data_IF_586001271718
#
_entry.id   IF_586001271718
#
_cell.length_a   1.000
_cell.length_b   1.000
_cell.length_c   1.000
_cell.angle_alpha   90.00
_cell.angle_beta   90.00
_cell.angle_gamma   90.00
#
_symmetry.space_group_name_H-M   'P 1'
#
loop_
_entity.id
_entity.type
_entity.pdbx_description
1 polymer ?
#
# COMPACT_ATOMS: atom_id res chain seq x y z
N UNK A 1 -50.90 -18.12 -21.96
CA UNK A 1 -51.14 -16.52 -22.00
C UNK A 1 -50.00 -16.02 -21.94
N UNK A 2 -49.88 -15.40 -23.05
CA UNK A 2 -49.01 -14.32 -23.34
C UNK A 2 -47.42 -14.51 -23.60
N UNK A 3 -47.09 -14.26 -24.89
CA UNK A 3 -45.64 -13.57 -25.38
C UNK A 3 -45.06 -12.31 -25.01
N UNK A 4 -44.12 -11.96 -24.31
CA UNK A 4 -43.83 -10.90 -24.07
C UNK A 4 -42.18 -10.77 -25.08
N UNK A 5 -42.03 -9.40 -26.37
CA UNK A 5 -41.29 -9.64 -27.10
C UNK A 5 -39.97 -8.49 -26.94
N UNK A 6 -38.94 -8.66 -27.37
CA UNK A 6 -38.00 -7.86 -27.87
C UNK A 6 -38.30 -6.26 -28.39
N UNK A 7 -37.93 -4.98 -27.90
CA UNK A 7 -37.63 -4.13 -28.96
C UNK A 7 -36.74 -3.26 -27.92
N UNK A 8 -35.67 -2.65 -28.73
CA UNK A 8 -35.06 -1.23 -28.80
C UNK A 8 -34.81 -0.45 -27.94
N UNK A 9 -33.33 0.29 -28.37
CA UNK A 9 -33.09 1.46 -27.90
C UNK A 9 -33.69 2.20 -28.14
N UNK A 10 -33.38 3.37 -27.67
CA UNK A 10 -33.41 4.85 -28.59
C UNK A 10 -32.76 5.73 -26.86
N UNK A 11 -32.43 6.84 -27.08
CA UNK A 11 -32.00 8.07 -26.51
C UNK A 11 -33.24 8.77 -26.39
N UNK A 12 -33.41 9.73 -25.82
CA UNK A 12 -34.09 11.17 -25.54
C UNK A 12 -33.04 11.85 -24.63
N UNK A 13 -32.74 13.18 -25.44
CA UNK A 13 -32.30 14.35 -25.47
C UNK A 13 -33.08 15.13 -24.54
N UNK A 14 -32.48 16.30 -23.50
CA UNK A 14 -32.61 17.47 -22.84
C UNK A 14 -31.91 17.67 -21.96
N UNK A 15 -31.35 19.17 -21.60
CA UNK A 15 -31.32 20.12 -22.46
C UNK A 15 -31.79 21.20 -21.29
N UNK A 16 -30.65 22.48 -21.07
CA UNK A 16 -31.24 23.26 -19.74
C UNK A 16 -29.66 24.30 -20.25
N UNK A 17 -29.60 25.63 -21.33
CA UNK A 17 -28.63 26.31 -20.94
C UNK A 17 -29.16 27.64 -20.02
N UNK A 18 -28.02 27.86 -19.37
CA UNK A 18 -28.01 29.57 -19.21
C UNK A 18 -27.00 29.67 -18.16
N UNK A 19 -26.14 30.65 -18.27
CA UNK A 19 -25.51 31.60 -18.99
C UNK A 19 -25.83 32.70 -18.05
N UNK A 20 -24.22 33.47 -17.68
CA UNK A 20 -23.40 35.03 -17.86
C UNK A 20 -22.38 34.88 -16.67
N UNK A 21 -20.96 35.24 -17.55
CA UNK A 21 -20.31 36.30 -17.24
C UNK A 21 -20.36 37.32 -15.77
N UNK A 22 -19.41 37.73 -15.77
CA UNK A 22 -17.31 37.49 -16.16
C UNK A 22 -16.86 38.18 -15.11
N UNK A 23 -15.73 38.60 -14.59
CA UNK A 23 -14.67 39.41 -14.30
C UNK A 23 -13.09 39.11 -14.39
N UNK A 24 -12.15 39.72 -14.88
CA UNK A 24 -10.81 39.76 -15.29
C UNK A 24 -9.81 40.20 -14.13
N UNK A 25 -8.57 39.29 -13.75
CA UNK A 25 -7.15 39.82 -14.05
C UNK A 25 -5.81 39.41 -13.81
N UNK A 26 -4.86 39.79 -14.70
CA UNK A 26 -3.94 38.74 -14.82
C UNK A 26 -2.78 39.56 -13.60
N UNK A 27 -1.65 39.50 -13.75
CA UNK A 27 -0.85 38.34 -13.06
C UNK A 27 0.36 38.88 -12.49
N UNK A 28 1.02 38.91 -11.12
CA UNK A 28 2.27 39.11 -10.41
C UNK A 28 3.32 38.11 -10.27
N UNK A 29 4.70 38.47 -10.91
CA UNK A 29 5.80 37.57 -10.61
C UNK A 29 6.24 38.20 -9.39
N UNK A 30 7.06 37.26 -8.98
CA UNK A 30 7.84 37.53 -7.62
C UNK A 30 8.56 36.25 -7.56
N UNK A 31 9.97 35.81 -7.92
CA UNK A 31 11.01 35.38 -7.74
C UNK A 31 11.60 35.37 -6.18
N UNK A 32 11.75 33.96 -6.12
CA UNK A 32 13.27 32.89 -6.42
C UNK A 32 13.58 32.78 -4.46
N UNK A 33 13.82 32.15 -4.14
CA UNK A 33 14.71 31.22 -3.31
C UNK A 33 15.09 29.81 -3.44
N UNK A 34 16.15 29.41 -3.80
CA UNK A 34 17.41 28.25 -4.32
C UNK A 34 17.16 27.64 -2.51
N UNK A 35 16.85 26.67 -2.56
CA UNK A 35 17.56 25.84 -1.93
C UNK A 35 17.65 24.14 -2.47
N UNK A 36 18.86 24.00 -3.46
CA UNK A 36 19.35 22.64 -3.89
C UNK A 36 18.84 21.61 -3.04
N UNK A 37 17.78 20.89 -2.77
CA UNK A 37 17.41 19.55 -2.79
C UNK A 37 17.10 18.84 -3.88
N UNK A 38 18.57 18.24 -4.40
CA UNK A 38 18.73 17.26 -5.60
C UNK A 38 18.19 15.94 -5.22
N UNK A 39 16.50 16.09 -5.85
CA UNK A 39 16.18 15.24 -5.77
C UNK A 39 15.85 14.40 -7.34
N UNK A 40 16.94 13.33 -6.96
CA UNK A 40 17.07 12.57 -8.01
C UNK A 40 15.88 11.88 -8.25
N UNK A 41 14.98 12.42 -9.53
CA UNK A 41 14.26 11.95 -10.74
C UNK A 41 14.89 10.37 -10.44
N UNK A 42 14.10 9.42 -10.04
CA UNK A 42 14.58 8.19 -10.12
C UNK A 42 13.84 8.01 -11.39
N UNK A 43 14.45 8.01 -12.66
CA UNK A 43 14.32 7.48 -13.87
C UNK A 43 14.10 5.82 -13.57
N UNK A 44 12.43 5.59 -13.16
CA UNK A 44 12.21 3.94 -13.71
C UNK A 44 12.65 3.75 -14.76
N UNK A 45 13.72 3.36 -15.22
CA UNK A 45 14.15 2.15 -15.96
C UNK A 45 13.44 0.90 -15.32
N UNK A 46 12.48 0.49 -15.84
CA UNK A 46 12.17 -1.16 -15.16
C UNK A 46 13.95 -1.69 -14.64
N UNK A 47 13.54 -1.45 -12.79
CA UNK A 47 14.57 -2.09 -12.28
C UNK A 47 14.47 -3.97 -12.18
N UNK A 48 15.37 -4.57 -12.84
CA UNK A 48 15.03 -6.08 -13.24
C UNK A 48 15.46 -6.51 -11.84
N UNK A 49 14.27 -6.87 -11.24
CA UNK A 49 14.24 -7.81 -9.73
C UNK A 49 14.34 -9.29 -9.79
N UNK A 50 14.36 -9.58 -10.73
CA UNK A 50 14.76 -11.24 -10.97
C UNK A 50 15.41 -12.16 -10.40
N UNK A 51 16.95 -11.45 -10.71
CA UNK A 51 18.02 -12.14 -10.25
C UNK A 51 18.37 -11.85 -8.72
N UNK A 52 17.51 -11.32 -7.50
CA UNK A 52 17.41 -10.81 -6.57
C UNK A 52 16.92 -12.15 -5.83
N UNK A 53 17.63 -12.81 -4.54
CA UNK A 53 16.72 -13.83 -4.03
C UNK A 53 17.38 -12.98 -2.45
N UNK A 54 16.02 -13.77 -1.66
CA UNK A 54 15.92 -12.99 -0.20
C UNK A 54 16.53 -14.52 0.72
N UNK A 55 17.03 -14.59 1.72
CA UNK A 55 16.85 -15.26 2.19
C UNK A 55 15.76 -15.90 2.56
N UNK A 56 15.34 -17.62 2.93
CA UNK A 56 13.70 -18.01 3.42
C UNK A 56 12.85 -17.46 2.05
N UNK A 57 13.16 -17.09 0.92
CA UNK A 57 12.32 -16.80 0.04
C UNK A 57 11.58 -18.09 0.11
N UNK A 58 11.95 -18.65 -0.60
CA UNK A 58 11.63 -20.10 -1.51
C UNK A 58 10.45 -20.81 -0.79
N UNK A 59 10.70 -20.74 0.46
CA UNK A 59 9.70 -21.66 1.69
C UNK A 59 8.83 -20.21 2.11
N UNK A 60 8.05 -19.08 1.59
CA UNK A 60 7.67 -17.92 1.86
C UNK A 60 7.48 -17.19 3.46
N UNK A 61 8.78 -17.85 3.81
CA UNK A 61 9.53 -16.94 4.97
C UNK A 61 10.30 -16.28 5.48
N UNK A 62 10.20 -14.86 4.19
CA UNK A 62 11.10 -13.86 4.79
C UNK A 62 10.96 -13.04 5.59
N UNK A 63 11.74 -12.33 6.67
CA UNK A 63 11.45 -12.12 7.84
C UNK A 63 10.70 -10.47 6.98
N UNK A 64 9.64 -9.87 7.90
CA UNK A 64 9.18 -9.00 7.45
C UNK A 64 9.65 -7.72 8.36
N UNK A 65 9.51 -6.60 7.93
CA UNK A 65 10.10 -5.60 9.11
C UNK A 65 9.88 -4.15 8.45
N UNK A 66 8.47 -3.80 7.97
CA UNK A 66 7.66 -2.90 7.52
C UNK A 66 6.29 -3.34 8.06
N UNK A 67 5.74 -2.63 8.55
CA UNK A 67 4.04 -3.05 8.99
C UNK A 67 3.21 -2.78 7.29
N UNK A 68 2.23 -3.20 8.07
CA UNK A 68 1.16 -2.80 6.85
C UNK A 68 0.71 -1.58 6.44
N UNK A 69 0.55 -0.71 7.35
CA UNK A 69 0.89 0.89 6.71
C UNK A 69 1.73 1.42 5.48
N UNK A 70 2.78 1.23 6.43
CA UNK A 70 4.22 1.48 5.73
C UNK A 70 3.88 0.68 4.35
N UNK A 71 3.49 -0.53 4.28
CA UNK A 71 3.25 -1.23 2.73
C UNK A 71 2.36 -0.59 2.21
N UNK A 72 0.59 -0.26 2.88
CA UNK A 72 0.31 0.75 1.83
C UNK A 72 0.81 1.67 0.89
N UNK A 73 1.21 2.47 1.82
CA UNK A 73 2.14 3.44 1.35
C UNK A 73 2.72 3.45 0.07
N UNK A 74 3.60 2.60 0.90
CA UNK A 74 4.88 1.99 -0.59
C UNK A 74 3.97 1.78 -2.34
N UNK A 75 2.57 0.54 -1.85
CA UNK A 75 1.55 0.86 -3.15
C UNK A 75 1.01 1.61 -3.09
N UNK A 76 0.34 2.42 -2.52
CA UNK A 76 -0.32 3.91 -3.14
C UNK A 76 1.21 4.64 -3.67
N UNK A 77 2.02 4.99 -3.50
CA UNK A 77 3.61 5.57 -4.27
C UNK A 77 3.64 5.10 -5.39
N UNK A 78 3.62 3.73 -5.51
CA UNK A 78 4.12 2.64 -6.72
C UNK A 78 2.91 2.39 -8.00
N UNK A 79 2.30 2.90 -7.59
CA UNK A 79 0.79 2.83 -7.98
C UNK A 79 0.35 4.31 -8.62
N UNK A 80 1.11 5.73 -8.12
CA UNK A 80 1.10 6.87 -8.64
C UNK A 80 2.41 7.13 -9.51
N UNK A 81 3.14 6.03 -9.87
CA UNK A 81 4.30 6.38 -11.12
C UNK A 81 3.40 6.20 -12.60
N UNK A 82 4.07 6.81 -13.10
CA UNK A 82 3.44 6.91 -14.72
C UNK A 82 3.58 5.49 -15.11
N UNK A 83 3.05 4.86 -15.94
CA UNK A 83 2.95 3.41 -16.42
C UNK A 83 2.86 2.21 -15.66
N UNK A 84 2.15 2.31 -13.93
CA UNK A 84 2.18 0.91 -13.04
C UNK A 84 0.61 1.12 -13.56
N UNK A 85 0.30 0.09 -13.94
CA UNK A 85 -1.44 -0.53 -13.19
C UNK A 85 -1.26 -1.37 -12.00
N UNK A 86 -2.38 -1.13 -11.52
CA UNK A 86 -2.95 -2.56 -10.65
C UNK A 86 -2.71 -3.78 -10.90
N UNK A 87 -3.02 -4.43 -12.23
CA UNK A 87 -3.02 -5.68 -12.54
C UNK A 87 -1.50 -6.20 -12.85
N UNK A 88 -0.47 -5.04 -13.29
CA UNK A 88 0.77 -5.56 -13.63
C UNK A 88 1.37 -5.72 -12.27
N UNK A 89 1.08 -4.99 -11.26
CA UNK A 89 1.68 -5.02 -9.82
C UNK A 89 1.27 -6.17 -9.51
N UNK A 90 -0.26 -6.60 -9.35
CA UNK A 90 -0.35 -7.67 -8.73
C UNK A 90 0.24 -9.01 -9.49
N UNK A 91 0.65 -8.94 -10.54
CA UNK A 91 1.23 -10.00 -11.10
C UNK A 91 2.47 -9.93 -10.54
N UNK A 92 3.37 -8.69 -10.78
CA UNK A 92 4.67 -8.59 -10.42
C UNK A 92 4.68 -9.50 -8.51
N UNK A 93 3.67 -8.78 -7.97
CA UNK A 93 3.74 -9.37 -6.11
C UNK A 93 3.67 -10.95 -6.25
N UNK A 94 2.63 -11.42 -7.26
CA UNK A 94 2.14 -12.98 -6.57
C UNK A 94 3.23 -13.61 -7.92
N UNK A 95 3.94 -13.07 -8.65
CA UNK A 95 5.19 -13.73 -8.74
C UNK A 95 6.34 -14.11 -7.67
N UNK A 96 6.82 -13.19 -7.02
CA UNK A 96 7.33 -13.42 -6.07
C UNK A 96 7.36 -14.30 -4.92
N UNK A 97 5.91 -14.65 -4.56
CA UNK A 97 5.47 -16.00 -3.86
C UNK A 97 5.83 -17.48 -4.48
N UNK A 98 6.82 -18.08 -3.49
CA UNK A 98 7.38 -19.23 -4.15
C UNK A 98 6.83 -20.41 -3.11
N UNK A 99 6.64 -20.05 -1.80
CA UNK A 99 5.83 -21.10 -0.82
C UNK A 99 3.76 -21.37 -0.31
N UNK A 100 4.01 -21.87 0.70
CA UNK A 100 2.57 -21.66 0.94
C UNK A 100 1.32 -21.03 1.00
N UNK A 101 1.98 -19.31 0.52
CA UNK A 101 1.79 -18.33 0.38
C UNK A 101 0.93 -18.30 -0.98
N UNK A 102 1.37 -18.74 -1.87
CA UNK A 102 1.56 -18.80 -3.36
C UNK A 102 -0.08 -19.83 -3.58
N UNK A 103 -0.98 -18.66 -3.93
CA UNK A 103 -2.46 -19.16 -4.68
C UNK A 103 -2.25 -20.01 -5.93
N UNK A 104 -2.97 -20.60 -6.73
CA UNK A 104 -2.97 -20.94 -7.83
C UNK A 104 -3.29 -19.93 -8.94
N UNK A 105 -4.27 -19.11 -8.40
CA UNK A 105 -4.49 -17.51 -9.31
C UNK A 105 -3.71 -16.48 -8.54
N UNK A 106 -3.47 -15.67 -9.75
CA UNK A 106 -3.00 -14.14 -8.94
C UNK A 106 -4.04 -13.20 -8.19
N UNK A 107 -3.46 -12.37 -7.63
CA UNK A 107 -4.40 -11.59 -6.65
C UNK A 107 -5.79 -10.76 -7.44
N UNK A 108 -6.74 -10.78 -7.12
CA UNK A 108 -7.85 -10.20 -7.49
C UNK A 108 -7.29 -8.22 -7.17
N UNK A 109 -7.88 -7.68 -7.76
CA UNK A 109 -7.65 -6.77 -7.64
C UNK A 109 -8.74 -5.58 -6.24
N UNK A 110 -9.73 -6.81 -6.10
CA UNK A 110 -10.73 -6.41 -4.67
C UNK A 110 -9.96 -6.14 -3.59
N UNK A 111 -8.87 -7.96 -3.61
CA UNK A 111 -7.82 -7.76 -2.50
C UNK A 111 -6.73 -6.95 -1.97
N UNK A 112 -6.47 -6.12 -3.52
CA UNK A 112 -5.99 -5.07 -2.81
C UNK A 112 -6.40 -3.60 -2.77
N UNK A 113 -7.57 -3.65 -2.91
CA UNK A 113 -8.42 -2.46 -2.45
C UNK A 113 -8.99 -2.65 -1.44
N UNK A 114 -8.87 -3.74 -1.11
CA UNK A 114 -9.38 -4.23 0.29
C UNK A 114 -8.42 -4.19 1.49
N UNK A 115 -7.10 -4.26 1.20
CA UNK A 115 -5.98 -4.09 1.95
C UNK A 115 -5.65 -2.81 2.14
N UNK A 116 -5.62 -1.95 0.86
CA UNK A 116 -5.30 -0.39 0.65
C UNK A 116 -6.47 0.44 1.95
N UNK A 117 -7.83 -0.38 2.18
CA UNK A 117 -8.47 0.35 3.01
C UNK A 117 -8.35 0.29 4.49
N UNK A 118 -7.69 -0.62 4.94
CA UNK A 118 -7.54 -0.64 6.02
C UNK A 118 -6.96 0.85 6.82
N UNK A 119 -7.03 1.07 7.85
CA UNK A 119 -6.51 1.94 8.76
C UNK A 119 -5.62 1.78 9.56
N UNK A 120 -5.67 0.61 10.07
CA UNK A 120 -4.74 0.21 11.27
C UNK A 120 -3.15 0.22 11.33
N UNK A 121 -2.47 0.45 11.70
CA UNK A 121 -0.77 0.22 11.38
C UNK A 121 -0.70 -1.66 11.06
N UNK A 122 -1.19 -2.52 11.98
CA UNK A 122 -1.14 -3.94 11.84
C UNK A 122 -2.23 -4.05 11.01
N UNK A 123 -3.60 -4.14 11.13
CA UNK A 123 -4.57 -4.57 9.96
C UNK A 123 -3.89 -5.42 8.87
N UNK A 124 -4.16 -5.74 8.44
CA UNK A 124 -4.24 -6.96 7.00
C UNK A 124 -2.62 -7.71 6.84
N UNK A 125 -1.65 -7.44 8.33
CA UNK A 125 -0.82 -8.18 8.27
C UNK A 125 -0.59 -10.05 8.41
N UNK A 126 -1.57 -10.51 8.38
CA UNK A 126 -1.86 -11.81 7.56
C UNK A 126 -2.20 -12.02 6.38
N UNK A 127 -2.38 -11.01 5.45
CA UNK A 127 -2.58 -11.27 4.27
C UNK A 127 -1.56 -11.65 3.33
N UNK A 128 -1.42 -12.40 2.01
CA UNK A 128 -0.39 -12.90 1.19
C UNK A 128 -0.28 -11.47 0.57
N UNK A 129 -1.18 -10.63 0.14
CA UNK A 129 -0.64 -9.47 -0.69
C UNK A 129 0.22 -8.66 0.40
N UNK A 130 0.30 -8.61 1.97
CA UNK A 130 1.15 -7.67 2.45
C UNK A 130 2.57 -8.30 2.36
N UNK A 131 2.39 -10.10 2.65
CA UNK A 131 3.95 -10.52 2.70
C UNK A 131 4.53 -10.52 0.88
N UNK A 132 3.98 -10.79 0.20
CA UNK A 132 4.41 -10.55 -0.78
C UNK A 132 5.04 -9.23 -1.76
N UNK A 133 3.97 -8.41 -1.04
CA UNK A 133 3.97 -6.38 -1.67
C UNK A 133 5.73 -6.37 -0.90
N UNK A 134 5.83 -6.75 0.59
CA UNK A 134 7.04 -6.75 0.87
C UNK A 134 8.34 -6.97 0.63
N UNK A 135 7.60 -8.22 -0.26
CA UNK A 135 9.39 -8.79 -0.46
C UNK A 135 9.79 -8.26 -2.35
N UNK A 136 8.76 -7.60 -2.74
CA UNK A 136 8.92 -7.06 -4.19
C UNK A 136 9.62 -5.91 -3.77
N UNK A 137 9.00 -5.00 -2.64
CA UNK A 137 9.76 -4.01 -2.10
C UNK A 137 10.82 -3.80 -1.93
N UNK A 138 11.04 -4.86 -0.52
CA UNK A 138 12.46 -4.89 -0.20
C UNK A 138 13.05 -5.51 -1.66
N UNK A 139 12.78 -6.43 -2.47
CA UNK A 139 14.27 -6.78 -3.71
C UNK A 139 14.16 -5.17 -4.35
N UNK A 140 13.24 -4.64 -4.55
CA UNK A 140 13.37 -3.38 -5.18
C UNK A 140 14.17 -2.35 -4.95
N UNK A 141 14.46 -2.14 -3.86
CA UNK A 141 15.43 -1.55 -2.53
C UNK A 141 16.65 -2.07 -2.85
N UNK A 142 16.78 -3.19 -2.89
CA UNK A 142 18.25 -4.06 -3.39
C UNK A 142 18.97 -3.77 -4.28
N UNK A 143 17.86 -3.62 -5.55
CA UNK A 143 17.68 -3.10 -6.88
C UNK A 143 18.88 -2.02 -6.95
N UNK A 144 17.57 -1.17 -6.44
CA UNK A 144 17.84 0.55 -6.91
C UNK A 144 19.36 0.72 -5.74
N UNK A 145 19.89 -0.32 -4.90
CA UNK A 145 21.06 -0.08 -3.77
C UNK A 145 20.70 0.90 -2.66
N UNK A 146 19.43 1.52 -2.53
CA UNK A 146 18.88 1.94 -1.53
C UNK A 146 19.15 1.64 -0.07
N UNK A 147 19.95 2.34 0.71
CA UNK A 147 19.91 2.11 2.25
C UNK A 147 18.74 1.79 2.69
N UNK A 148 18.96 1.07 4.13
CA UNK A 148 17.63 0.57 4.76
C UNK A 148 17.43 2.10 5.56
N UNK A 149 15.63 2.32 6.12
CA UNK A 149 14.88 3.53 6.45
C UNK A 149 15.12 3.34 7.92
N UNK A 150 15.28 4.51 8.35
CA UNK A 150 15.37 4.67 10.02
C UNK A 150 13.89 3.76 10.61
N UNK A 151 12.80 3.66 10.02
CA UNK A 151 12.08 2.96 10.14
C UNK A 151 12.38 1.50 10.56
N UNK A 152 13.03 0.94 9.26
CA UNK A 152 13.48 -0.35 9.28
C UNK A 152 14.19 -0.82 10.16
N UNK A 153 15.36 0.01 10.86
CA UNK A 153 16.14 -0.31 11.83
C UNK A 153 15.23 -0.06 13.06
N UNK A 154 14.35 0.68 13.41
CA UNK A 154 13.24 0.73 14.41
C UNK A 154 12.49 -0.86 15.01
N UNK A 155 12.49 -1.03 13.21
CA UNK A 155 11.34 -2.50 13.34
C UNK A 155 12.78 -4.08 13.37
N UNK A 156 13.61 -3.39 13.19
CA UNK A 156 14.56 -4.31 13.58
C UNK A 156 15.21 -4.47 15.21
N UNK A 157 14.82 -3.56 16.01
CA UNK A 157 15.08 -3.32 17.25
C UNK A 157 14.01 -3.63 17.71
N UNK A 158 12.79 -3.57 17.38
CA UNK A 158 11.82 -3.70 17.83
C UNK A 158 10.85 -5.32 17.69
N UNK A 159 11.53 -6.37 16.49
CA UNK A 159 10.88 -7.27 16.02
C UNK A 159 12.17 -7.74 15.64
N UNK A 160 12.84 -8.68 16.79
CA UNK A 160 14.46 -9.09 16.00
C UNK A 160 13.93 -10.58 15.08
N UNK A 161 12.50 -10.85 15.44
CA UNK A 161 12.08 -12.30 14.43
C UNK A 161 11.35 -11.70 13.17
N UNK A 162 11.66 -10.26 13.05
CA UNK A 162 9.92 -9.82 12.09
C UNK A 162 9.13 -9.91 12.92
N UNK A 163 8.23 -8.93 11.90
CA UNK A 163 6.62 -8.47 12.13
C UNK A 163 5.97 -9.92 12.12
N UNK A 164 4.90 -9.72 13.08
CA UNK A 164 4.14 -11.06 12.78
C UNK A 164 3.23 -10.92 11.53
N UNK A 165 3.29 -12.18 11.05
CA UNK A 165 2.14 -12.38 9.74
C UNK A 165 1.13 -13.42 9.96
N UNK A 166 0.81 -14.27 11.19
CA UNK A 166 0.39 -15.09 11.24
C UNK A 166 -0.69 -14.62 12.30
N UNK A 167 -0.62 -14.29 13.29
CA UNK A 167 -1.42 -13.84 14.33
C UNK A 167 -2.61 -12.44 14.45
N UNK A 168 -3.52 -12.48 14.35
CA UNK A 168 -4.02 -11.46 14.27
C UNK A 168 -4.29 -10.41 15.48
N UNK A 169 -3.58 -9.32 15.04
CA UNK A 169 -3.26 -8.21 15.81
C UNK A 169 -4.28 -7.18 16.39
N UNK A 170 -5.23 -7.04 15.82
CA UNK A 170 -6.27 -6.62 15.74
C UNK A 170 -7.34 -6.51 17.10
N UNK A 171 -6.74 -7.54 18.16
CA UNK A 171 -7.21 -8.01 19.75
C UNK A 171 -6.52 -8.43 20.53
N UNK A 172 -6.45 -7.17 21.81
CA UNK A 172 -5.58 -7.31 22.97
C UNK A 172 -6.31 -7.54 24.26
N UNK A 173 -5.90 -8.07 24.84
CA UNK A 173 -6.03 -8.30 26.66
C UNK A 173 -5.66 -6.72 27.47
N UNK A 174 -6.66 -6.44 27.48
CA UNK A 174 -6.20 -5.19 28.59
C UNK A 174 -7.09 -5.25 29.73
N UNK A 175 -6.33 -4.64 30.84
CA UNK A 175 -6.77 -4.45 32.15
C UNK A 175 -7.74 -3.12 32.13
N UNK A 176 -8.32 -3.19 33.07
CA UNK A 176 -9.92 -2.51 33.27
C UNK A 176 -9.37 -1.14 33.10
N UNK A 177 -9.91 0.24 32.94
CA UNK A 177 -9.59 1.44 32.63
C UNK A 177 -8.26 1.78 32.10
N UNK A 178 -7.81 0.85 30.79
CA UNK A 178 -7.17 0.79 29.90
C UNK A 178 -7.53 0.60 28.34
N UNK A 179 -7.09 1.12 27.34
CA UNK A 179 -7.76 0.74 26.07
C UNK A 179 -6.17 0.30 25.16
N UNK A 180 -6.29 -0.70 24.74
CA UNK A 180 -5.44 -0.62 23.57
C UNK A 180 -5.29 0.15 22.17
N UNK A 181 -4.03 0.55 22.30
CA UNK A 181 -3.74 1.18 20.41
C UNK A 181 -2.53 0.36 20.37
N UNK A 182 -2.51 0.13 19.13
CA UNK A 182 -1.15 -0.12 18.29
C UNK A 182 -0.48 1.20 17.68
N UNK A 183 0.48 1.41 18.12
CA UNK A 183 1.76 2.01 17.47
C UNK A 183 2.19 1.98 16.19
N UNK A 184 3.15 2.90 15.53
CA UNK A 184 3.55 2.96 14.47
C UNK A 184 4.19 1.94 13.58
N UNK A 185 4.56 1.09 14.64
CA UNK A 185 5.59 -0.24 14.57
C UNK A 185 5.14 -1.61 15.02
N UNK A 186 3.96 -1.38 15.33
CA UNK A 186 2.55 -1.97 14.92
C UNK A 186 2.82 -2.89 16.04
N UNK A 187 2.97 -2.26 17.45
CA UNK A 187 2.97 -3.03 18.65
C UNK A 187 1.68 -2.52 19.52
N UNK A 188 0.85 -3.95 20.06
CA UNK A 188 -0.05 -3.13 20.70
C UNK A 188 0.24 -2.74 22.37
N UNK A 189 0.17 -1.55 22.54
CA UNK A 189 0.14 -0.80 23.92
C UNK A 189 -1.05 -1.04 24.81
N UNK A 190 -1.11 -0.16 25.88
CA UNK A 190 -2.05 0.26 26.56
C UNK A 190 -1.79 1.85 26.75
N UNK A 191 -3.19 2.01 27.10
CA UNK A 191 -3.23 3.89 27.46
C UNK A 191 -4.27 4.63 28.57
N UNK A 192 -4.08 5.00 29.66
CA UNK A 192 -5.76 4.92 30.30
C UNK A 192 -6.55 5.37 29.41
N UNK A 193 -8.08 5.41 30.06
CA UNK A 193 -9.03 5.48 29.23
C UNK A 193 -9.11 6.79 28.91
N UNK A 194 -8.85 7.65 29.74
CA UNK A 194 -8.39 9.27 30.59
C UNK A 194 -7.97 10.00 29.19
N UNK A 195 -7.26 9.28 28.32
CA UNK A 195 -6.32 9.68 27.33
C UNK A 195 -6.86 9.20 26.03
N UNK A 196 -8.11 8.77 26.14
CA UNK A 196 -8.27 8.08 24.79
C UNK A 196 -9.08 9.30 23.83
N UNK A 197 -9.21 10.36 23.44
CA UNK A 197 -9.95 11.29 22.85
C UNK A 197 -9.20 11.28 21.27
#
# INVERSE_FOLDING_TARGET
MSRRPSRHDNQEASGIKSGSKSSDRAPTKKQKIDTSGKTKASNTKSVDISNIRLDYEDDDDVPVFDTPEVIRQKISDHLREKDVTQASFLRDIWAELKGPRKTSRVFQSKQLKDFCSYTESAQGNRTAIFYAAYVYFEKLRIAEGKEKTNFRLGMEALWPCGFDTERDLGRAWCPAGTVPYTDDYGITRTRPESDAE
#
